data_IF_079964091184
#
_entry.id   IF_079964091184
#
_cell.length_a   1.000
_cell.length_b   1.000
_cell.length_c   1.000
_cell.angle_alpha   90.00
_cell.angle_beta   90.00
_cell.angle_gamma   90.00
#
_symmetry.space_group_name_H-M   'P 1'
#
loop_
_entity.id
_entity.type
_entity.pdbx_description
1 polymer ?
#
# COMPACT_ATOMS: atom_id res chain seq x y z
N UNK A 1 19.57 -28.83 -4.83
CA UNK A 1 20.96 -27.92 -4.76
C UNK A 1 21.42 -28.09 -6.62
N UNK A 2 21.39 -26.99 -7.55
CA UNK A 2 21.94 -25.94 -7.46
C UNK A 2 21.30 -24.35 -8.48
N UNK A 3 20.57 -23.56 -7.43
CA UNK A 3 20.79 -22.45 -7.64
C UNK A 3 20.85 -21.65 -9.37
N UNK A 4 19.58 -21.63 -10.11
CA UNK A 4 19.35 -20.99 -11.31
C UNK A 4 19.70 -19.64 -10.67
N UNK A 5 21.24 -18.85 -10.75
CA UNK A 5 21.75 -17.54 -10.70
C UNK A 5 20.51 -16.84 -11.87
N UNK A 6 20.53 -15.76 -11.44
CA UNK A 6 19.67 -14.50 -11.96
C UNK A 6 20.32 -14.46 -13.00
N UNK A 7 18.92 -14.21 -14.53
CA UNK A 7 19.78 -14.13 -15.48
C UNK A 7 19.66 -12.84 -15.78
N UNK A 8 21.23 -12.20 -16.19
CA UNK A 8 21.30 -10.84 -16.35
C UNK A 8 20.29 -10.37 -17.46
N UNK A 9 19.46 -9.07 -17.55
CA UNK A 9 18.75 -8.80 -18.15
C UNK A 9 18.96 -8.16 -19.60
N UNK A 10 19.96 -9.00 -20.44
CA UNK A 10 20.57 -8.43 -21.55
C UNK A 10 19.77 -7.76 -22.84
N UNK A 11 19.44 -6.79 -23.04
CA UNK A 11 18.63 -6.02 -24.22
C UNK A 11 19.02 -6.45 -25.83
N UNK A 12 19.72 -7.37 -25.20
CA UNK A 12 20.62 -7.69 -26.90
C UNK A 12 20.37 -9.45 -27.13
N UNK A 13 19.76 -9.78 -27.96
CA UNK A 13 20.13 -11.26 -28.51
C UNK A 13 20.46 -11.48 -30.38
N UNK A 14 21.46 -12.11 -30.28
CA UNK A 14 22.12 -12.54 -31.80
C UNK A 14 21.08 -13.87 -31.66
N UNK A 15 20.30 -13.60 -32.87
CA UNK A 15 19.92 -14.70 -33.96
C UNK A 15 20.99 -15.88 -34.66
N UNK A 16 20.63 -16.92 -35.02
CA UNK A 16 21.52 -17.54 -35.52
C UNK A 16 22.22 -17.61 -36.81
N UNK A 17 21.52 -16.12 -37.53
CA UNK A 17 22.16 -15.44 -38.70
C UNK A 17 22.58 -14.52 -38.27
N UNK A 18 23.37 -14.01 -37.42
CA UNK A 18 24.24 -13.60 -36.71
C UNK A 18 23.97 -11.81 -36.79
N UNK A 19 22.18 -11.68 -36.67
CA UNK A 19 21.72 -10.40 -36.80
C UNK A 19 21.48 -9.89 -35.33
N UNK A 20 21.73 -8.83 -34.85
CA UNK A 20 21.98 -8.36 -33.47
C UNK A 20 20.11 -7.59 -33.13
N UNK A 21 19.35 -8.26 -32.36
CA UNK A 21 17.94 -7.82 -32.23
C UNK A 21 18.70 -6.86 -30.76
N UNK A 22 18.59 -5.51 -31.04
CA UNK A 22 18.37 -4.87 -29.73
C UNK A 22 16.83 -4.41 -29.08
N UNK A 23 16.48 -4.94 -28.34
CA UNK A 23 14.96 -4.62 -27.65
C UNK A 23 14.60 -3.14 -26.75
N UNK A 24 13.97 -2.52 -27.36
CA UNK A 24 13.83 -1.22 -25.27
C UNK A 24 13.35 -2.14 -24.46
N UNK A 25 14.58 -1.88 -23.34
CA UNK A 25 14.05 -2.52 -22.08
C UNK A 25 13.63 -1.26 -21.42
N UNK A 26 12.38 -1.30 -21.14
CA UNK A 26 11.38 -0.20 -20.30
C UNK A 26 11.89 -0.18 -18.80
N UNK A 27 12.69 0.77 -18.81
CA UNK A 27 13.04 1.47 -17.10
C UNK A 27 11.78 1.25 -16.23
N UNK A 28 11.80 0.33 -15.35
CA UNK A 28 11.32 0.47 -14.23
C UNK A 28 11.03 1.85 -13.43
N UNK A 29 9.99 2.32 -13.82
CA UNK A 29 10.03 3.32 -13.33
C UNK A 29 9.64 3.41 -11.42
N UNK A 30 11.02 3.23 -10.77
CA UNK A 30 10.45 3.40 -9.43
C UNK A 30 10.28 4.68 -8.92
N UNK A 31 8.65 4.83 -8.60
CA UNK A 31 8.13 5.89 -8.24
C UNK A 31 9.16 6.00 -6.54
N UNK A 32 10.53 6.19 -6.13
CA UNK A 32 10.23 6.61 -5.10
C UNK A 32 9.21 7.60 -4.46
N UNK A 33 8.30 6.65 -3.74
CA UNK A 33 6.77 7.13 -3.15
C UNK A 33 7.53 8.23 -2.29
N UNK A 34 8.46 9.51 -2.43
CA UNK A 34 9.55 9.78 -1.39
C UNK A 34 8.22 10.09 0.01
N UNK A 35 8.62 9.94 1.00
CA UNK A 35 8.20 9.92 2.30
C UNK A 35 7.25 11.49 2.85
N UNK A 36 6.83 11.57 2.05
CA UNK A 36 5.67 12.21 2.32
C UNK A 36 4.65 12.32 3.74
N UNK A 37 5.67 11.96 4.81
CA UNK A 37 5.32 11.33 5.66
C UNK A 37 4.01 13.08 6.74
N UNK A 38 3.94 13.78 5.95
CA UNK A 38 3.36 15.19 6.53
C UNK A 38 2.12 15.42 5.59
N UNK A 39 0.83 15.43 5.64
CA UNK A 39 -0.64 15.02 5.48
C UNK A 39 -1.20 14.03 5.37
N UNK A 40 -2.51 14.08 4.53
CA UNK A 40 -3.15 12.66 4.51
C UNK A 40 -2.91 11.58 3.42
N UNK A 41 -1.86 11.04 4.14
CA UNK A 41 -0.93 9.80 3.73
C UNK A 41 -2.13 8.40 3.62
N UNK A 42 -1.80 7.61 3.11
CA UNK A 42 -3.03 6.41 2.67
C UNK A 42 -2.73 5.39 4.66
N UNK A 43 -1.41 5.48 5.10
CA UNK A 43 -1.45 4.65 6.17
C UNK A 43 -1.84 5.98 7.79
N UNK A 44 -2.29 7.36 7.23
CA UNK A 44 -3.01 8.43 8.54
C UNK A 44 -4.35 7.88 8.06
N UNK A 45 -5.29 7.84 6.90
CA UNK A 45 -6.29 7.53 6.45
C UNK A 45 -6.73 5.97 7.09
N UNK A 46 -5.92 5.13 7.28
CA UNK A 46 -6.11 3.65 7.28
C UNK A 46 -6.33 3.54 9.06
N UNK A 47 -5.13 4.38 9.56
CA UNK A 47 -5.30 4.82 11.23
C UNK A 47 -6.71 5.37 11.74
N UNK A 48 -7.01 6.37 10.71
CA UNK A 48 -8.05 7.19 11.25
C UNK A 48 -9.41 6.43 11.07
N UNK A 49 -9.75 5.74 9.75
CA UNK A 49 -10.52 5.18 9.69
C UNK A 49 -11.04 3.59 11.25
N UNK A 50 -9.39 3.24 11.17
CA UNK A 50 -9.72 2.09 11.99
C UNK A 50 -9.98 2.66 13.76
N UNK A 51 -9.25 4.03 14.47
CA UNK A 51 -9.79 4.53 15.20
C UNK A 51 -11.51 5.02 15.39
N UNK A 52 -12.18 5.19 14.42
CA UNK A 52 -13.28 6.05 13.95
C UNK A 52 -14.39 4.73 14.00
N UNK A 53 -14.02 3.37 13.72
CA UNK A 53 -14.90 2.42 14.04
C UNK A 53 -14.85 1.82 15.13
N UNK A 54 -13.77 1.88 15.83
CA UNK A 54 -13.32 1.67 17.00
C UNK A 54 -14.37 2.45 18.02
N UNK A 55 -14.60 3.58 17.58
CA UNK A 55 -15.12 4.28 18.39
C UNK A 55 -16.44 4.66 18.30
N UNK A 56 -16.79 3.92 17.20
CA UNK A 56 -18.51 4.08 16.99
C UNK A 56 -18.84 2.92 17.14
N UNK A 57 -18.17 1.62 17.83
CA UNK A 57 -18.82 0.17 18.61
C UNK A 57 -18.32 0.45 19.77
N UNK A 58 -17.80 1.59 20.11
CA UNK A 58 -17.14 1.87 21.70
C UNK A 58 -18.47 2.96 22.22
N UNK A 59 -18.87 3.58 21.36
CA UNK A 59 -20.58 4.50 21.61
C UNK A 59 -21.64 3.52 22.02
N UNK A 60 -22.02 2.40 20.79
CA UNK A 60 -23.17 1.32 20.96
C UNK A 60 -22.81 0.82 21.96
N UNK A 61 -21.72 0.09 22.49
CA UNK A 61 -21.86 -0.51 23.80
C UNK A 61 -22.16 0.49 25.04
N UNK A 62 -21.63 1.41 25.30
CA UNK A 62 -21.85 2.36 26.09
C UNK A 62 -23.45 2.72 26.00
N UNK A 63 -24.44 3.07 24.83
CA UNK A 63 -25.44 3.18 25.08
C UNK A 63 -26.22 2.37 25.21
N UNK A 64 -25.83 0.41 25.17
CA UNK A 64 -26.52 -0.22 25.38
C UNK A 64 -26.12 -0.44 27.07
N UNK A 65 -25.09 -0.16 27.59
CA UNK A 65 -24.91 -0.66 28.90
C UNK A 65 -25.39 0.38 29.72
N UNK A 66 -25.85 1.70 29.40
CA UNK A 66 -25.62 2.99 30.71
C UNK A 66 -27.80 3.03 29.51
N UNK A 67 -28.25 2.27 28.37
CA UNK A 67 -29.71 2.66 28.41
C UNK A 67 -29.87 4.20 27.82
N UNK A 68 -28.66 4.89 28.15
CA UNK A 68 -28.83 6.91 27.73
C UNK A 68 -28.21 6.79 26.44
N UNK A 69 -28.86 7.62 25.44
CA UNK A 69 -28.01 7.73 24.76
C UNK A 69 -26.96 8.69 24.44
N UNK A 70 -25.91 8.64 23.91
CA UNK A 70 -24.60 9.52 23.93
C UNK A 70 -24.25 11.05 24.22
N UNK A 71 -25.86 11.36 23.55
CA UNK A 71 -26.22 12.80 23.63
C UNK A 71 -26.48 13.52 24.97
N UNK A 72 -27.22 12.29 25.91
CA UNK A 72 -27.93 12.53 27.29
C UNK A 72 -26.60 12.46 28.04
N UNK A 73 -25.60 11.58 27.93
CA UNK A 73 -24.41 11.69 28.95
C UNK A 73 -23.48 13.08 28.82
N UNK A 74 -23.39 14.00 27.48
CA UNK A 74 -23.25 15.50 27.16
C UNK A 74 -23.85 16.66 27.48
N UNK A 75 -24.84 16.42 27.40
CA UNK A 75 -26.13 16.84 27.42
C UNK A 75 -27.43 16.49 28.24
#
# INVERSE_FOLDING_TARGET
MTEQATKARTAFTKDDRGILNNWAIEPKMYVEQGESRFGFTAYAELINGRLAMLGFVALIVIELATGKGFLQIIG
#
